data_IF_306906813117
#
_entry.id   IF_306906813117
#
_cell.length_a   1.000
_cell.length_b   1.000
_cell.length_c   1.000
_cell.angle_alpha   90.00
_cell.angle_beta   90.00
_cell.angle_gamma   90.00
#
_symmetry.space_group_name_H-M   'P 1'
#
loop_
_entity.id
_entity.type
_entity.pdbx_description
1 polymer ?
#
# COMPACT_ATOMS: atom_id res chain seq x y z
N UNK A 1 22.55 -6.83 9.48
CA UNK A 1 22.18 -8.16 8.65
C UNK A 1 21.45 -8.48 7.63
N UNK A 2 20.68 -7.20 7.41
CA UNK A 2 19.73 -7.55 6.07
C UNK A 2 20.74 -6.90 5.02
N UNK A 3 21.63 -6.04 5.37
CA UNK A 3 22.21 -5.83 4.04
C UNK A 3 22.91 -6.67 3.11
N UNK A 4 23.88 -7.38 4.00
CA UNK A 4 24.49 -9.08 3.58
C UNK A 4 23.52 -9.87 2.91
N UNK A 5 22.28 -9.91 3.51
CA UNK A 5 21.52 -11.02 3.18
C UNK A 5 20.85 -10.34 1.80
N UNK A 6 20.58 -8.91 1.62
CA UNK A 6 20.22 -8.27 0.05
C UNK A 6 21.35 -8.49 -0.95
N UNK A 7 22.40 -8.33 -0.56
CA UNK A 7 23.80 -8.34 -1.25
C UNK A 7 23.58 -9.54 -1.83
N UNK A 8 23.73 -11.09 -1.04
CA UNK A 8 23.70 -12.37 -1.62
C UNK A 8 22.33 -12.16 -2.96
N UNK A 9 20.96 -12.12 -2.14
CA UNK A 9 20.10 -12.19 -3.71
C UNK A 9 20.25 -11.27 -4.29
N UNK A 10 20.65 -10.17 -4.49
CA UNK A 10 20.97 -9.37 -5.98
C UNK A 10 22.28 -10.06 -6.19
N UNK A 11 23.26 -10.58 -5.90
CA UNK A 11 24.20 -11.81 -6.83
C UNK A 11 23.45 -12.86 -7.57
N UNK A 12 22.41 -13.29 -6.42
CA UNK A 12 21.94 -14.57 -6.97
C UNK A 12 20.84 -14.62 -8.15
N UNK A 13 20.04 -13.11 -7.99
CA UNK A 13 19.09 -12.91 -9.10
C UNK A 13 19.79 -12.43 -10.42
N UNK A 14 21.22 -11.83 -10.39
CA UNK A 14 22.35 -11.21 -11.62
C UNK A 14 22.59 -12.43 -12.19
N UNK A 15 22.97 -13.72 -11.22
CA UNK A 15 23.40 -14.87 -11.70
C UNK A 15 22.65 -15.70 -12.57
N UNK A 16 21.15 -15.53 -11.99
CA UNK A 16 19.99 -16.38 -12.95
C UNK A 16 19.59 -15.71 -14.16
N UNK A 17 19.62 -14.21 -14.13
CA UNK A 17 19.56 -13.60 -15.13
C UNK A 17 20.43 -13.80 -16.63
N UNK A 18 21.79 -14.19 -15.83
CA UNK A 18 22.55 -14.17 -16.94
C UNK A 18 23.19 -15.41 -17.56
N UNK A 19 22.15 -16.39 -17.09
CA UNK A 19 21.71 -17.88 -17.40
C UNK A 19 20.67 -17.82 -18.48
N UNK A 20 20.01 -16.87 -19.14
CA UNK A 20 18.82 -16.91 -19.26
C UNK A 20 18.84 -16.55 -20.96
N UNK A 21 18.07 -17.20 -21.68
CA UNK A 21 18.12 -17.62 -23.04
C UNK A 21 18.39 -16.21 -24.08
N UNK A 22 18.81 -15.70 -25.12
CA UNK A 22 18.26 -14.40 -25.96
C UNK A 22 17.02 -14.02 -25.99
N UNK A 23 16.37 -15.16 -26.34
CA UNK A 23 14.99 -14.99 -26.74
C UNK A 23 14.16 -14.51 -25.74
N UNK A 24 14.19 -14.47 -24.74
CA UNK A 24 14.13 -14.10 -23.21
C UNK A 24 14.55 -12.75 -22.66
N UNK A 25 15.28 -12.82 -23.28
CA UNK A 25 16.30 -11.24 -23.51
C UNK A 25 15.78 -10.02 -25.12
N UNK A 26 15.21 -10.54 -25.43
CA UNK A 26 14.51 -9.56 -26.85
C UNK A 26 13.00 -9.14 -26.11
N UNK A 27 12.08 -9.96 -25.67
CA UNK A 27 11.06 -10.17 -24.75
C UNK A 27 11.19 -8.69 -23.94
N UNK A 28 11.90 -8.79 -22.90
CA UNK A 28 12.32 -7.94 -21.89
C UNK A 28 13.27 -6.54 -22.13
N UNK A 29 12.66 -5.26 -22.18
CA UNK A 29 13.52 -4.26 -22.25
C UNK A 29 14.83 -3.70 -20.87
N UNK A 30 16.25 -3.88 -21.45
CA UNK A 30 16.99 -4.09 -19.99
C UNK A 30 16.99 -3.38 -19.37
N UNK A 31 16.40 -2.21 -19.36
CA UNK A 31 16.27 -0.88 -18.56
C UNK A 31 15.25 -1.36 -17.62
N UNK A 32 13.30 -1.61 -17.87
CA UNK A 32 13.07 -2.57 -17.01
C UNK A 32 13.22 -3.40 -16.05
N UNK A 33 14.06 -4.55 -16.39
CA UNK A 33 14.84 -5.49 -15.86
C UNK A 33 15.34 -4.94 -14.55
N UNK A 34 16.03 -3.80 -14.55
CA UNK A 34 17.26 -3.59 -13.40
C UNK A 34 16.02 -2.75 -12.93
N UNK A 35 15.25 -2.10 -13.10
CA UNK A 35 14.25 -1.16 -12.10
C UNK A 35 13.39 -2.04 -11.43
N UNK A 36 13.10 -3.20 -12.22
CA UNK A 36 12.17 -4.65 -11.19
C UNK A 36 13.10 -5.23 -10.04
N UNK A 37 13.88 -5.33 -10.51
CA UNK A 37 15.12 -6.08 -9.84
C UNK A 37 15.56 -4.39 -8.63
N UNK A 38 15.69 -3.94 -8.99
CA UNK A 38 15.77 -2.75 -7.56
C UNK A 38 14.56 -2.31 -6.94
N UNK A 39 13.54 -2.71 -7.73
CA UNK A 39 12.74 -2.31 -6.67
C UNK A 39 12.07 -3.63 -5.83
N UNK A 40 11.70 -4.66 -6.76
CA UNK A 40 11.44 -5.75 -5.68
C UNK A 40 12.86 -6.05 -4.78
N UNK A 41 14.08 -5.53 -4.74
CA UNK A 41 15.38 -5.26 -3.67
C UNK A 41 14.27 -4.61 -2.37
N UNK A 42 14.24 -3.44 -3.12
CA UNK A 42 14.09 -2.48 -1.84
C UNK A 42 12.47 -2.65 -1.34
N UNK A 43 11.46 -3.53 -2.26
CA UNK A 43 10.58 -3.81 -1.44
C UNK A 43 10.67 -5.04 0.02
N UNK A 44 11.79 -5.58 -0.60
CA UNK A 44 11.76 -6.85 0.69
C UNK A 44 12.83 -6.64 1.06
N UNK A 45 13.60 -5.06 1.44
CA UNK A 45 14.51 -4.31 1.93
C UNK A 45 13.55 -3.57 3.28
N UNK A 46 12.45 -2.87 3.25
CA UNK A 46 11.79 -1.75 3.42
C UNK A 46 10.77 -3.12 4.41
N UNK A 47 10.11 -3.99 3.86
CA UNK A 47 9.59 -5.44 4.90
C UNK A 47 10.63 -5.86 5.81
N UNK A 48 11.90 -6.35 5.22
CA UNK A 48 12.56 -7.11 6.40
C UNK A 48 12.78 -5.89 7.60
N UNK A 49 13.10 -4.42 7.13
CA UNK A 49 13.90 -3.33 8.13
C UNK A 49 12.87 -3.41 9.04
N UNK A 50 11.31 -2.88 8.47
CA UNK A 50 10.69 -1.86 9.46
C UNK A 50 9.66 -2.72 10.03
N UNK A 51 9.15 -3.62 8.64
CA UNK A 51 7.59 -4.30 9.75
C UNK A 51 8.04 -5.68 10.22
N UNK A 52 9.25 -6.27 10.14
CA UNK A 52 9.57 -7.18 10.70
C UNK A 52 9.85 -6.73 12.39
N UNK A 53 10.34 -5.94 12.64
CA UNK A 53 10.87 -5.37 13.81
C UNK A 53 9.65 -4.98 14.44
N UNK A 54 8.85 -4.00 13.70
CA UNK A 54 7.63 -3.83 14.33
C UNK A 54 6.74 -4.95 14.63
N UNK A 55 6.32 -6.12 14.31
CA UNK A 55 5.69 -7.03 14.17
C UNK A 55 6.20 -7.93 15.20
N UNK A 56 7.55 -7.80 15.55
CA UNK A 56 7.91 -8.91 16.68
C UNK A 56 7.34 -7.86 17.89
N UNK A 57 7.65 -6.50 17.63
CA UNK A 57 7.56 -6.22 18.83
C UNK A 57 6.19 -5.85 19.13
N UNK A 58 5.66 -5.38 18.04
CA UNK A 58 4.08 -6.14 18.74
C UNK A 58 3.55 -7.28 19.53
N UNK A 59 3.54 -8.68 18.75
CA UNK A 59 3.21 -9.83 19.42
C UNK A 59 4.19 -9.61 20.84
N UNK A 60 6.02 -9.51 20.90
CA UNK A 60 6.09 -9.24 22.78
C UNK A 60 5.03 -8.57 23.13
N UNK A 61 5.03 -7.32 22.55
CA UNK A 61 4.16 -6.30 23.65
C UNK A 61 2.68 -6.90 23.95
N UNK A 62 2.38 -7.78 22.91
CA UNK A 62 0.46 -7.98 23.34
C UNK A 62 1.36 -9.26 24.42
N UNK A 63 2.01 -10.46 23.86
CA UNK A 63 2.48 -11.64 24.72
C UNK A 63 2.73 -10.67 26.54
N UNK A 64 3.34 -9.78 26.59
CA UNK A 64 3.49 -9.26 27.92
C UNK A 64 2.38 -8.58 28.32
N UNK A 65 1.82 -8.04 27.54
CA UNK A 65 0.45 -7.11 28.13
C UNK A 65 -0.56 -8.02 28.55
N UNK A 66 -1.03 -9.51 28.36
CA UNK A 66 -1.44 -10.50 28.72
C UNK A 66 -0.65 -11.29 29.63
N UNK A 67 0.42 -11.44 29.75
CA UNK A 67 1.29 -12.09 30.78
C UNK A 67 1.04 -10.91 31.69
N UNK A 68 1.53 -9.94 31.98
CA UNK A 68 1.01 -8.90 32.93
C UNK A 68 -0.59 -8.41 33.82
N UNK A 69 -1.41 -8.59 32.68
CA UNK A 69 -2.44 -8.72 33.06
C UNK A 69 -3.29 -9.65 33.90
N UNK A 70 -2.78 -10.83 33.49
CA UNK A 70 -2.95 -12.60 34.34
C UNK A 70 -2.12 -12.19 35.74
N UNK A 71 -1.21 -11.64 35.75
CA UNK A 71 -0.16 -11.29 37.34
C UNK A 71 -0.52 -10.47 38.04
N UNK A 72 -1.53 -9.33 37.68
CA UNK A 72 -1.76 -8.34 38.66
C UNK A 72 -2.58 -8.71 40.07
N UNK A 73 -3.77 -9.10 38.69
CA UNK A 73 -5.07 -9.37 39.69
C UNK A 73 -6.52 -9.80 38.95
N UNK A 74 -6.90 -10.76 39.17
CA UNK A 74 -8.21 -11.22 38.19
C UNK A 74 -9.41 -9.88 37.98
N UNK A 75 -9.57 -9.71 39.01
CA UNK A 75 -10.78 -8.56 38.79
C UNK A 75 -10.24 -7.64 37.67
N UNK A 76 -9.17 -6.95 37.83
CA UNK A 76 -8.69 -5.86 36.94
C UNK A 76 -8.42 -6.35 35.28
N UNK A 77 -8.37 -7.55 34.81
CA UNK A 77 -7.83 -7.97 34.30
C UNK A 77 -8.93 -8.08 33.21
N UNK A 78 -10.23 -8.52 34.13
CA UNK A 78 -11.46 -9.02 33.50
C UNK A 78 -12.04 -7.58 32.87
N UNK A 79 -11.71 -6.12 33.55
CA UNK A 79 -12.51 -4.78 32.82
C UNK A 79 -11.69 -4.53 32.06
N UNK A 80 -9.64 -4.81 32.04
CA UNK A 80 -9.01 -4.60 30.81
C UNK A 80 -9.35 -5.17 29.84
N UNK A 81 -9.98 -6.41 29.85
CA UNK A 81 -10.09 -6.95 28.47
C UNK A 81 -11.15 -6.68 28.04
N UNK A 82 -12.09 -6.05 28.37
CA UNK A 82 -13.35 -5.63 28.29
C UNK A 82 -13.09 -4.29 27.00
N UNK A 83 -12.55 -3.29 27.87
CA UNK A 83 -12.25 -2.05 27.31
C UNK A 83 -11.24 -1.81 26.27
N UNK A 84 -10.22 -2.84 26.27
CA UNK A 84 -9.45 -3.09 24.68
C UNK A 84 -10.11 -3.08 23.73
N UNK A 85 -10.65 -4.05 23.48
CA UNK A 85 -11.46 -4.79 22.40
C UNK A 85 -12.51 -3.64 22.04
N UNK A 86 -13.13 -2.98 22.95
CA UNK A 86 -14.36 -2.31 22.66
C UNK A 86 -13.54 -0.81 21.97
N UNK A 87 -12.55 -0.95 22.74
CA UNK A 87 -12.14 0.83 22.04
C UNK A 87 -11.48 0.39 20.76
N UNK A 88 -10.24 -0.84 20.25
CA UNK A 88 -10.42 -1.29 18.88
C UNK A 88 -11.17 -1.49 17.89
N UNK A 89 -12.57 -2.19 18.42
CA UNK A 89 -13.61 -1.63 17.32
C UNK A 89 -14.02 -0.97 16.82
N UNK A 90 -14.01 0.65 17.88
CA UNK A 90 -14.67 1.99 17.09
C UNK A 90 -13.39 2.76 16.49
N UNK A 91 -11.98 2.35 16.74
CA UNK A 91 -11.19 2.79 15.93
C UNK A 91 -11.33 2.06 14.62
N UNK A 92 -11.45 1.07 14.60
CA UNK A 92 -11.62 0.03 13.28
C UNK A 92 -12.94 0.70 12.38
N UNK A 93 -13.97 0.94 13.29
CA UNK A 93 -14.96 1.43 12.37
C UNK A 93 -15.10 2.62 11.44
N UNK A 94 -14.20 3.54 12.86
CA UNK A 94 -14.36 4.74 12.12
C UNK A 94 -12.93 4.70 11.20
N UNK A 95 -12.33 3.89 11.01
CA UNK A 95 -10.88 3.79 10.33
C UNK A 95 -11.08 3.18 8.74
N UNK A 96 -12.35 2.25 8.78
CA UNK A 96 -12.96 1.77 7.76
C UNK A 96 -14.12 2.62 6.79
N UNK A 97 -14.80 2.87 7.41
CA UNK A 97 -15.69 4.22 7.21
C UNK A 97 -15.11 5.64 6.63
N UNK A 98 -13.56 6.24 7.05
CA UNK A 98 -13.17 6.92 6.30
C UNK A 98 -12.32 6.24 5.13
N UNK A 99 -12.11 5.22 5.14
CA UNK A 99 -11.35 4.66 4.24
C UNK A 99 -12.89 4.40 3.03
N UNK A 100 -13.67 4.44 3.34
CA UNK A 100 -15.15 3.65 2.20
C UNK A 100 -15.49 5.34 1.76
N UNK A 101 -15.28 6.47 2.70
CA UNK A 101 -15.89 7.70 2.26
C UNK A 101 -14.66 7.72 1.34
N UNK A 102 -13.42 7.99 1.42
CA UNK A 102 -12.30 8.71 0.85
C UNK A 102 -11.94 8.05 -0.88
N UNK A 103 -12.62 6.40 -0.59
CA UNK A 103 -12.52 5.74 -1.96
C UNK A 103 -14.16 6.02 -3.04
N UNK A 104 -15.46 6.79 -2.06
CA UNK A 104 -16.62 7.22 -2.69
C UNK A 104 -16.02 8.57 -3.51
N UNK A 105 -15.14 9.67 -2.38
CA UNK A 105 -14.88 10.72 -3.31
C UNK A 105 -13.68 10.51 -4.17
N UNK A 106 -13.51 9.48 -3.65
CA UNK A 106 -11.57 9.73 -5.17
C UNK A 106 -12.54 9.06 -6.18
N UNK A 107 -13.55 8.29 -6.30
CA UNK A 107 -14.35 7.96 -7.70
C UNK A 107 -14.69 9.15 -8.15
N UNK A 108 -15.67 9.96 -7.43
CA UNK A 108 -16.56 11.05 -7.85
C UNK A 108 -15.35 12.30 -8.65
N UNK A 109 -14.46 12.65 -7.72
CA UNK A 109 -13.35 13.28 -8.11
C UNK A 109 -12.63 12.64 -9.62
N UNK A 110 -12.67 11.60 -9.68
CA UNK A 110 -11.85 10.65 -10.73
C UNK A 110 -12.69 10.63 -11.85
N UNK A 111 -14.08 10.97 -11.87
CA UNK A 111 -15.45 10.81 -12.75
C UNK A 111 -15.31 12.13 -13.64
N UNK A 112 -14.95 13.59 -12.67
CA UNK A 112 -15.26 15.02 -13.05
C UNK A 112 -13.76 15.21 -14.03
N UNK A 113 -13.08 14.78 -13.10
CA UNK A 113 -11.25 14.71 -14.00
C UNK A 113 -11.73 14.25 -15.69
N UNK A 114 -11.75 12.75 -15.59
CA UNK A 114 -11.96 12.27 -16.78
C UNK A 114 -13.03 13.30 -17.58
N UNK A 115 -13.66 13.47 -17.43
CA UNK A 115 -15.00 14.68 -18.24
C UNK A 115 -14.51 16.00 -18.87
N UNK A 116 -13.80 16.47 -17.39
CA UNK A 116 -12.71 17.64 -18.13
C UNK A 116 -11.94 17.74 -18.79
N UNK A 117 -11.03 16.33 -18.99
CA UNK A 117 -10.02 15.54 -20.24
C UNK A 117 -10.50 15.71 -21.02
N UNK A 118 -11.87 15.31 -21.06
CA UNK A 118 -12.34 14.53 -22.25
C UNK A 118 -12.71 16.26 -23.32
N UNK A 119 -13.34 16.72 -22.32
CA UNK A 119 -13.65 18.22 -23.06
C UNK A 119 -12.59 19.59 -23.33
N UNK A 120 -11.40 19.40 -22.52
CA UNK A 120 -10.03 19.84 -22.69
C UNK A 120 -9.36 19.46 -24.30
N UNK A 121 -9.65 17.89 -24.17
CA UNK A 121 -8.92 17.17 -25.40
C UNK A 121 -9.89 17.46 -26.61
N UNK A 122 -11.24 17.82 -26.29
CA UNK A 122 -12.39 18.49 -27.50
C UNK A 122 -12.61 19.71 -27.82
N UNK A 123 -11.48 20.62 -27.22
CA UNK A 123 -11.77 21.80 -27.20
C UNK A 123 -12.24 22.51 -28.44
N UNK A 124 -11.53 22.31 -29.44
CA UNK A 124 -11.50 22.85 -30.66
C UNK A 124 -13.19 22.54 -31.65
N UNK A 125 -13.62 21.49 -30.74
CA UNK A 125 -14.83 21.09 -31.15
C UNK A 125 -15.87 21.31 -30.74
N UNK A 126 -15.90 21.46 -29.44
CA UNK A 126 -16.79 22.14 -28.23
C UNK A 126 -17.25 23.95 -28.60
N UNK A 127 -15.44 24.56 -29.01
CA UNK A 127 -15.59 25.88 -29.31
C UNK A 127 -16.58 25.95 -30.91
N UNK A 128 -16.15 24.90 -31.92
CA UNK A 128 -16.98 25.11 -33.38
C UNK A 128 -18.57 25.01 -33.16
N UNK A 129 -18.91 24.33 -31.80
CA UNK A 129 -20.49 23.96 -31.87
C UNK A 129 -21.29 25.02 -30.40
N UNK A 130 -20.37 25.94 -30.30
CA UNK A 130 -20.84 26.58 -28.81
C UNK A 130 -21.10 25.90 -27.90
N UNK A 131 -21.45 24.97 -27.42
CA UNK A 131 -21.71 23.58 -26.46
C UNK A 131 -21.40 23.99 -25.01
N UNK A 132 -20.79 25.23 -25.00
CA UNK A 132 -20.06 25.57 -23.26
C UNK A 132 -20.93 25.51 -22.66
N UNK A 133 -22.47 26.12 -22.67
CA UNK A 133 -23.73 25.77 -21.65
C UNK A 133 -23.92 24.43 -20.89
N UNK A 134 -23.71 23.74 -22.18
CA UNK A 134 -24.53 22.21 -22.12
C UNK A 134 -23.27 21.59 -21.07
N UNK A 135 -22.30 21.22 -21.46
CA UNK A 135 -20.63 20.82 -20.63
C UNK A 135 -20.84 21.03 -19.09
N UNK A 136 -20.67 22.18 -19.00
CA UNK A 136 -20.52 22.56 -17.61
C UNK A 136 -22.00 22.41 -16.71
N UNK A 137 -22.81 22.43 -17.07
CA UNK A 137 -24.27 21.29 -16.25
C UNK A 137 -24.57 20.32 -15.88
N UNK A 138 -23.50 19.44 -16.68
CA UNK A 138 -23.35 17.81 -16.67
C UNK A 138 -22.28 17.40 -15.66
#
# INVERSE_FOLDING_TARGET
MCERRIKFLSESYLKAVMRQDMAWFDTQQVGALTRKMSSGIERIRDGLRDKLGLVFSGVGAFISGISFGFYLSWQMTLVTLFTVPLLLSAMIISAKLLTKVSKSEMKAYSAADALASEVIAGIRTVMAFNSQPKEIKR
#
